data_IF_745186667038
#
_entry.id   IF_745186667038
#
_cell.length_a   1.000
_cell.length_b   1.000
_cell.length_c   1.000
_cell.angle_alpha   90.00
_cell.angle_beta   90.00
_cell.angle_gamma   90.00
#
_symmetry.space_group_name_H-M   'P 1'
#
loop_
_entity.id
_entity.type
_entity.pdbx_description
1 polymer ?
#
# COMPACT_ATOMS: atom_id res chain seq x y z
N UNK A 1 5.33 -22.36 13.29
CA UNK A 1 5.37 -21.92 12.09
C UNK A 1 5.66 -22.58 10.46
N UNK A 2 4.68 -22.66 9.47
CA UNK A 2 4.98 -23.46 8.70
C UNK A 2 5.79 -22.65 7.13
N UNK A 3 6.87 -23.02 6.93
CA UNK A 3 7.36 -22.04 5.92
C UNK A 3 6.40 -22.05 4.84
N UNK A 4 6.16 -20.98 4.06
CA UNK A 4 5.77 -21.24 2.77
C UNK A 4 6.83 -21.92 1.35
N UNK A 5 6.49 -22.70 1.53
CA UNK A 5 7.35 -23.39 -0.04
C UNK A 5 6.90 -23.30 -1.59
N UNK A 6 5.88 -22.69 -1.62
CA UNK A 6 5.30 -22.83 -2.86
C UNK A 6 5.54 -21.78 -3.59
N UNK A 7 5.39 -21.68 -5.11
CA UNK A 7 5.99 -20.72 -5.88
C UNK A 7 5.17 -20.02 -5.65
N UNK A 8 5.32 -18.13 -5.77
CA UNK A 8 4.50 -16.93 -5.40
C UNK A 8 3.81 -17.17 -6.78
N UNK A 9 2.94 -16.46 -6.44
CA UNK A 9 1.24 -16.48 -6.76
C UNK A 9 0.11 -15.14 -6.34
N UNK A 10 0.49 -14.22 -7.02
CA UNK A 10 -0.22 -13.14 -6.73
C UNK A 10 -1.41 -13.55 -7.32
N UNK A 11 -2.11 -13.49 -7.74
CA UNK A 11 -3.32 -14.03 -8.26
C UNK A 11 -4.16 -15.03 -7.42
N UNK A 12 -3.76 -15.92 -7.01
CA UNK A 12 -4.16 -17.16 -6.35
C UNK A 12 -4.14 -16.47 -4.71
N UNK A 13 -3.27 -16.35 -4.41
CA UNK A 13 -2.88 -15.46 -3.15
C UNK A 13 -3.91 -14.29 -2.81
N UNK A 14 -3.93 -13.15 -3.65
CA UNK A 14 -5.26 -12.24 -4.15
C UNK A 14 -6.39 -12.87 -4.00
N UNK A 15 -7.17 -13.52 -4.66
CA UNK A 15 -8.29 -14.34 -4.40
C UNK A 15 -8.60 -14.82 -2.99
N UNK A 16 -7.44 -15.30 -2.49
CA UNK A 16 -7.24 -15.89 -0.99
C UNK A 16 -7.57 -14.88 -0.04
N UNK A 17 -7.04 -13.51 -0.21
CA UNK A 17 -6.86 -12.74 0.85
C UNK A 17 -8.48 -11.78 0.22
N UNK A 18 -9.15 -11.97 -0.98
CA UNK A 18 -9.98 -11.65 -1.22
C UNK A 18 -11.31 -12.26 0.08
N UNK A 19 -11.35 -13.92 -0.12
CA UNK A 19 -12.29 -14.50 0.81
C UNK A 19 -12.40 -14.59 2.09
N UNK A 20 -10.77 -13.62 2.57
CA UNK A 20 -10.80 -13.40 3.72
C UNK A 20 -11.53 -11.91 4.28
N UNK A 21 -11.89 -11.10 3.22
CA UNK A 21 -11.92 -9.59 3.38
C UNK A 21 -14.04 -10.11 3.19
N UNK A 22 -14.37 -10.70 2.55
CA UNK A 22 -15.77 -11.14 2.38
C UNK A 22 -16.23 -11.93 3.93
N UNK A 23 -15.30 -12.85 4.45
CA UNK A 23 -15.59 -13.63 5.93
C UNK A 23 -15.49 -12.38 6.44
N UNK A 24 -14.51 -11.08 6.80
CA UNK A 24 -14.59 -10.31 7.20
C UNK A 24 -15.97 -9.59 7.46
N UNK A 25 -16.25 -9.16 6.26
CA UNK A 25 -17.95 -8.37 5.77
C UNK A 25 -19.07 -9.34 6.36
N UNK A 26 -19.05 -10.74 6.47
CA UNK A 26 -19.99 -11.14 6.57
C UNK A 26 -19.82 -11.36 8.27
N UNK A 27 -19.20 -11.84 9.00
CA UNK A 27 -19.56 -11.39 10.42
C UNK A 27 -19.26 -9.87 11.63
N UNK A 28 -18.66 -8.69 10.29
CA UNK A 28 -18.91 -7.20 10.90
C UNK A 28 -19.79 -6.63 10.06
N UNK A 29 -20.45 -6.85 9.21
CA UNK A 29 -21.14 -6.23 8.15
C UNK A 29 -20.78 -4.99 7.60
N UNK A 30 -18.97 -4.92 7.99
CA UNK A 30 -18.35 -3.35 7.16
C UNK A 30 -17.20 -3.94 6.57
N UNK A 31 -16.92 -3.57 5.47
CA UNK A 31 -15.87 -3.44 4.45
C UNK A 31 -14.88 -3.27 5.48
N UNK A 32 -13.35 -4.17 4.80
CA UNK A 32 -11.94 -4.23 5.33
C UNK A 32 -11.36 -2.76 4.94
N UNK A 33 -10.38 -2.40 5.46
CA UNK A 33 -9.10 -1.89 5.57
C UNK A 33 -7.90 -2.65 5.68
N UNK A 34 -7.51 -3.01 4.45
CA UNK A 34 -6.13 -3.87 4.53
C UNK A 34 -4.42 -2.81 4.42
N UNK A 35 -3.62 -3.25 5.25
CA UNK A 35 -2.27 -2.73 5.12
C UNK A 35 -1.42 -3.95 4.25
N UNK A 36 -0.82 -3.17 3.44
CA UNK A 36 0.19 -4.22 2.75
C UNK A 36 1.22 -3.56 3.14
N UNK A 37 2.53 -4.55 3.06
CA UNK A 37 4.38 -4.35 3.26
C UNK A 37 4.59 -5.10 1.98
N UNK A 38 5.83 -4.27 1.06
CA UNK A 38 6.82 -4.62 0.32
C UNK A 38 6.39 -5.20 -0.84
N UNK A 39 6.53 -6.55 -0.82
CA UNK A 39 5.71 -7.34 -1.74
C UNK A 39 4.86 -8.12 -1.57
N UNK A 40 4.24 -7.88 -0.79
CA UNK A 40 2.77 -8.42 -0.10
C UNK A 40 1.62 -7.10 -0.69
N UNK A 41 2.36 -5.75 -1.50
CA UNK A 41 1.63 -5.10 -2.17
C UNK A 41 0.79 -5.79 -3.19
N UNK A 42 1.84 -6.68 -3.80
CA UNK A 42 1.58 -7.23 -5.27
C UNK A 42 0.43 -8.02 -4.81
N UNK A 43 -0.10 -9.07 -3.56
CA UNK A 43 -1.18 -9.43 -3.24
C UNK A 43 -2.49 -8.52 -3.28
N UNK A 44 -1.99 -7.76 -2.61
CA UNK A 44 -3.25 -6.33 -1.95
C UNK A 44 -3.70 -5.98 -3.61
N UNK A 45 -2.83 -5.76 -4.27
CA UNK A 45 -3.36 -5.10 -5.79
C UNK A 45 -4.17 -6.33 -6.55
N UNK A 46 -3.78 -7.40 -6.22
CA UNK A 46 -4.45 -8.25 -7.52
C UNK A 46 -6.07 -9.18 -6.11
N UNK A 47 -6.01 -8.50 -5.39
CA UNK A 47 -7.52 -8.75 -4.17
C UNK A 47 -9.06 -8.35 -4.71
N UNK A 48 -9.64 -8.78 -5.30
CA UNK A 48 -10.99 -8.54 -5.30
C UNK A 48 -11.34 -7.33 -4.10
N UNK A 49 -11.75 -6.32 -4.74
CA UNK A 49 -12.13 -5.24 -4.02
C UNK A 49 -13.88 -4.69 -3.71
N UNK A 50 -14.46 -5.50 -3.47
CA UNK A 50 -16.01 -5.74 -3.53
C UNK A 50 -16.55 -5.47 -1.70
N UNK A 51 -15.31 -5.90 -0.62
CA UNK A 51 -15.30 -5.97 0.62
C UNK A 51 -13.95 -5.09 1.25
N UNK A 52 -13.52 -4.26 0.34
CA UNK A 52 -12.64 -2.89 0.65
C UNK A 52 -13.11 -1.66 0.63
N UNK A 53 -12.13 -1.18 1.71
CA UNK A 53 -13.47 0.06 2.13
C UNK A 53 -11.66 1.29 2.21
N UNK A 54 -10.61 0.78 1.98
CA UNK A 54 -9.38 1.60 1.55
C UNK A 54 -7.82 0.59 1.64
N UNK A 55 -7.01 1.06 0.77
CA UNK A 55 -5.60 0.47 0.85
C UNK A 55 -4.56 0.75 1.13
N UNK A 56 -3.72 0.72 2.40
CA UNK A 56 -2.67 1.15 3.14
C UNK A 56 -1.58 0.58 2.25
N UNK A 57 -0.81 0.57 1.79
CA UNK A 57 0.38 0.11 1.26
C UNK A 57 1.96 0.90 1.66
N UNK A 58 2.56 -0.01 2.36
CA UNK A 58 3.49 0.49 3.19
C UNK A 58 4.57 0.16 2.41
N UNK A 59 6.16 1.35 1.84
CA UNK A 59 7.22 0.62 0.97
C UNK A 59 6.62 -0.15 0.12
N UNK A 60 5.70 -0.35 -0.65
CA UNK A 60 5.26 -1.42 -1.48
C UNK A 60 5.90 -1.58 -2.82
N UNK A 61 6.49 -3.05 -3.11
CA UNK A 61 7.50 -3.44 -4.34
C UNK A 61 7.32 -2.87 -5.65
N UNK A 62 5.93 -1.97 -5.76
CA UNK A 62 5.82 -1.22 -7.32
C UNK A 62 4.11 -1.26 -6.92
N UNK A 63 3.70 -0.17 -7.91
CA UNK A 63 2.35 0.18 -8.23
C UNK A 63 1.55 -0.72 -9.40
N UNK A 64 0.39 -0.73 -9.20
CA UNK A 64 -0.27 -1.38 -10.68
C UNK A 64 0.01 -0.47 -11.84
N UNK A 65 0.25 -1.32 -12.73
CA UNK A 65 0.65 -0.48 -14.07
C UNK A 65 -0.47 0.05 -14.24
N UNK A 66 -0.52 1.58 -15.14
CA UNK A 66 -1.28 2.51 -15.26
C UNK A 66 -2.48 2.14 -16.70
N UNK A 67 -3.49 1.81 -16.25
CA UNK A 67 -4.25 1.13 -17.66
C UNK A 67 -4.42 0.52 -16.97
N UNK A 68 -3.76 -0.97 -16.80
CA UNK A 68 -4.14 -2.44 -16.44
C UNK A 68 -5.79 -2.12 -15.24
N UNK A 69 -6.04 -3.88 -15.59
CA UNK A 69 -6.74 -4.47 -15.09
C UNK A 69 -7.06 -3.98 -13.79
N UNK A 70 -5.91 -4.11 -12.94
CA UNK A 70 -5.98 -3.77 -11.71
C UNK A 70 -6.16 -2.14 -11.47
N UNK A 71 -5.33 -1.51 -12.34
CA UNK A 71 -5.45 -0.26 -11.59
C UNK A 71 -7.09 0.50 -12.18
N UNK A 72 -7.84 -0.32 -13.25
CA UNK A 72 -9.09 -0.27 -13.77
C UNK A 72 -10.38 -0.63 -12.72
N UNK A 73 -9.60 -1.77 -12.04
CA UNK A 73 -10.39 -2.59 -11.12
C UNK A 73 -10.74 -1.76 -9.78
N UNK A 74 -9.61 -0.80 -9.47
CA UNK A 74 -9.29 -0.08 -8.53
C UNK A 74 -10.22 1.51 -8.75
N UNK A 75 -9.65 1.92 -9.59
CA UNK A 75 -10.90 3.02 -10.20
C UNK A 75 -11.88 3.05 -9.98
N UNK A 76 -12.58 2.13 -10.73
CA UNK A 76 -13.92 1.83 -11.17
C UNK A 76 -14.88 1.88 -9.61
N UNK A 77 -14.24 0.78 -8.56
CA UNK A 77 -14.55 0.89 -7.14
C UNK A 77 -14.61 2.21 -6.47
N UNK A 78 -13.64 3.01 -6.62
CA UNK A 78 -12.89 4.16 -5.96
C UNK A 78 -12.53 4.24 -4.48
N UNK A 79 -11.65 3.02 -4.87
CA UNK A 79 -10.97 2.66 -3.63
C UNK A 79 -9.89 3.76 -3.20
N UNK A 80 -10.11 4.41 -2.09
CA UNK A 80 -9.00 5.05 -1.73
C UNK A 80 -7.73 4.43 -1.12
N UNK A 81 -6.58 5.39 -1.29
CA UNK A 81 -5.32 4.17 -1.48
C UNK A 81 -4.29 5.49 -0.82
N UNK A 82 -3.30 4.87 0.51
CA UNK A 82 -2.15 5.56 0.77
C UNK A 82 -0.73 4.34 0.64
N UNK A 83 0.06 5.45 0.08
CA UNK A 83 1.34 4.81 -0.06
C UNK A 83 2.21 5.70 0.59
N UNK A 84 2.92 5.13 1.68
CA UNK A 84 3.91 5.49 2.45
C UNK A 84 5.79 4.98 2.41
N UNK A 85 6.49 5.82 1.91
CA UNK A 85 7.76 5.79 2.33
C UNK A 85 8.58 6.11 2.86
N UNK A 86 9.63 5.30 3.33
CA UNK A 86 9.95 5.91 4.65
C UNK A 86 11.43 7.10 4.15
N UNK A 87 12.25 7.13 5.30
CA UNK A 87 13.49 7.86 5.35
C UNK A 87 14.80 7.56 4.55
N UNK A 88 15.09 6.15 4.52
CA UNK A 88 16.37 5.65 4.07
C UNK A 88 15.77 5.17 2.28
N UNK A 89 15.28 5.69 1.70
CA UNK A 89 15.13 5.71 0.26
C UNK A 89 16.20 6.43 0.05
N UNK A 90 16.04 7.78 0.42
CA UNK A 90 16.47 9.27 0.28
C UNK A 90 18.03 8.82 0.60
N UNK A 91 18.05 8.60 2.03
CA UNK A 91 19.45 9.16 3.14
C UNK A 91 20.29 7.10 2.47
N UNK A 92 19.76 6.42 2.12
CA UNK A 92 20.65 5.12 1.84
C UNK A 92 21.87 5.55 0.88
N UNK A 93 22.77 4.39 1.07
CA UNK A 93 23.75 4.46 0.28
C UNK A 93 23.93 4.47 -1.09
N UNK A 94 24.07 5.28 -2.15
CA UNK A 94 24.04 5.59 -3.38
C UNK A 94 24.07 4.12 -3.91
N UNK A 95 25.52 4.13 -4.23
CA UNK A 95 26.16 2.84 -4.64
C UNK A 95 25.33 1.54 -4.59
N UNK A 96 24.38 1.37 -3.25
CA UNK A 96 23.52 -0.10 -3.18
C UNK A 96 22.15 -0.30 -3.89
N UNK A 97 22.52 -1.15 -4.89
CA UNK A 97 21.38 -1.45 -5.59
C UNK A 97 20.08 -1.28 -5.90
N UNK A 98 19.60 -1.81 -4.43
CA UNK A 98 18.41 -2.32 -3.79
C UNK A 98 18.27 -0.18 -3.24
N UNK A 99 18.47 0.72 -3.43
CA UNK A 99 18.38 2.01 -2.71
C UNK A 99 18.02 2.16 -4.18
N UNK A 100 18.62 2.49 -5.20
CA UNK A 100 18.44 2.77 -6.88
C UNK A 100 17.04 2.43 -7.12
N UNK A 101 16.95 1.13 -6.71
CA UNK A 101 15.45 0.34 -7.26
C UNK A 101 14.34 1.14 -6.45
N UNK A 102 14.07 1.07 -5.09
CA UNK A 102 13.18 2.00 -3.95
C UNK A 102 13.14 3.39 -4.64
N UNK A 103 14.42 4.24 -4.87
CA UNK A 103 13.70 5.55 -6.10
C UNK A 103 12.99 5.11 -6.73
N UNK A 104 13.36 4.23 -7.54
CA UNK A 104 12.51 4.13 -9.14
C UNK A 104 11.19 3.32 -8.67
N UNK A 105 11.12 2.76 -7.62
CA UNK A 105 9.56 2.63 -7.02
C UNK A 105 8.26 3.67 -6.87
N UNK A 106 9.27 4.52 -5.74
CA UNK A 106 8.36 5.88 -5.19
C UNK A 106 8.15 6.44 -6.27
N UNK A 107 9.15 6.87 -7.39
CA UNK A 107 9.14 7.57 -8.33
C UNK A 107 7.80 7.14 -9.23
N UNK A 108 7.64 5.85 -8.83
CA UNK A 108 6.25 5.40 -9.85
C UNK A 108 4.99 5.15 -8.91
N UNK A 109 5.23 5.61 -8.08
CA UNK A 109 3.77 5.46 -6.55
C UNK A 109 3.89 6.79 -7.43
N UNK A 110 4.00 8.11 -7.00
CA UNK A 110 4.00 9.53 -7.49
C UNK A 110 3.34 9.77 -8.63
N UNK A 111 3.87 8.61 -9.57
CA UNK A 111 3.21 8.74 -11.59
C UNK A 111 2.10 8.28 -11.44
N UNK A 112 1.62 7.12 -10.33
CA UNK A 112 0.39 5.93 -10.40
C UNK A 112 -0.24 7.29 -9.83
N UNK A 113 -0.03 7.54 -8.66
CA UNK A 113 -1.19 8.72 -7.86
C UNK A 113 -1.41 9.89 -8.61
N UNK A 114 -0.39 10.77 -9.10
CA UNK A 114 -1.22 11.41 -10.19
C UNK A 114 -1.86 10.79 -11.34
N UNK A 115 -1.81 9.91 -12.06
CA UNK A 115 -2.56 9.58 -12.76
C UNK A 115 -3.90 9.19 -12.49
N UNK A 116 -4.02 8.50 -11.25
CA UNK A 116 -5.37 7.53 -10.67
C UNK A 116 -6.60 8.91 -9.71
N UNK A 117 -5.54 9.44 -9.63
CA UNK A 117 -5.69 11.18 -9.17
C UNK A 117 -6.83 11.94 -10.15
N UNK A 118 -5.50 11.92 -11.70
CA UNK A 118 -6.64 12.58 -12.83
C UNK A 118 -7.50 11.56 -12.88
N UNK A 119 -7.68 10.60 -13.07
CA UNK A 119 -8.93 10.16 -13.68
C UNK A 119 -10.05 9.67 -12.47
N UNK A 120 -9.69 10.61 -11.72
CA UNK A 120 -10.93 10.09 -10.63
C UNK A 120 -11.17 9.55 -9.46
N UNK A 121 -9.90 9.04 -8.68
CA UNK A 121 -9.67 8.08 -7.96
C UNK A 121 -8.91 9.43 -6.56
N UNK A 122 -8.75 8.45 -5.58
CA UNK A 122 -7.79 9.61 -4.83
C UNK A 122 -6.92 8.29 -3.96
N UNK A 123 -5.74 8.97 -4.39
CA UNK A 123 -4.81 8.08 -3.69
C UNK A 123 -3.48 9.10 -3.50
N UNK A 124 -2.73 8.64 -2.08
CA UNK A 124 -2.04 9.78 -1.68
C UNK A 124 -0.81 8.94 -1.68
N UNK A 125 0.49 9.57 -1.82
CA UNK A 125 1.57 9.20 -1.25
C UNK A 125 2.28 10.19 -0.79
N UNK A 126 2.52 9.49 0.62
CA UNK A 126 3.02 9.83 1.79
C UNK A 126 4.90 9.38 2.20
N UNK A 127 5.60 10.88 1.58
CA UNK A 127 7.12 10.81 1.87
C UNK A 127 7.41 11.15 3.38
N UNK A 128 7.25 10.36 4.12
CA UNK A 128 7.18 10.58 5.57
C UNK A 128 9.18 11.77 6.02
N UNK A 129 9.52 11.59 5.51
CA UNK A 129 10.88 12.86 5.27
C UNK A 129 9.98 14.10 5.20
N UNK A 130 9.96 14.03 4.09
CA UNK A 130 8.97 15.48 3.52
C UNK A 130 7.18 16.02 4.22
N UNK A 131 7.26 15.16 5.91
CA UNK A 131 6.12 15.42 6.77
C UNK A 131 6.73 15.65 7.82
N UNK A 132 8.54 15.82 7.89
CA UNK A 132 9.15 15.38 9.22
C UNK A 132 9.22 14.03 10.14
N UNK A 133 8.96 13.45 9.45
CA UNK A 133 9.30 12.20 9.91
C UNK A 133 10.22 11.17 9.59
N UNK A 134 11.57 10.73 10.36
CA UNK A 134 12.91 10.52 9.75
C UNK A 134 13.10 9.60 10.78
N UNK A 135 13.93 8.54 10.21
CA UNK A 135 14.69 7.50 11.18
C UNK A 135 13.81 6.38 10.50
N UNK A 136 12.97 6.21 9.79
CA UNK A 136 12.34 5.10 9.01
C UNK A 136 13.05 4.06 7.99
N UNK A 137 13.52 2.45 8.09
CA UNK A 137 13.72 2.09 7.11
C UNK A 137 12.64 0.99 6.53
N UNK A 138 12.54 -0.24 5.77
CA UNK A 138 11.70 -0.85 4.89
C UNK A 138 10.90 -0.97 6.01
N UNK A 139 11.18 -1.56 7.11
CA UNK A 139 10.12 -2.02 8.00
C UNK A 139 9.72 -0.58 9.37
N UNK A 140 9.41 0.32 8.44
CA UNK A 140 8.78 1.83 9.62
C UNK A 140 8.11 1.43 10.79
N UNK A 141 7.24 0.10 10.49
CA UNK A 141 6.06 -0.42 11.43
C UNK A 141 6.49 -0.76 12.93
N UNK A 142 8.13 -1.18 12.46
CA UNK A 142 9.01 -1.78 13.83
C UNK A 142 10.04 -0.80 14.21
N UNK A 143 9.85 0.62 13.77
CA UNK A 143 10.93 1.66 14.19
C UNK A 143 10.38 1.76 15.40
N UNK A 144 11.49 2.97 16.27
CA UNK A 144 10.74 3.40 17.58
C UNK A 144 9.81 4.52 17.31
N UNK A 145 9.35 5.30 16.43
CA UNK A 145 8.19 6.33 16.10
C UNK A 145 7.60 5.49 15.42
N UNK A 146 7.14 4.00 15.31
CA UNK A 146 5.72 3.30 14.83
C UNK A 146 4.63 3.79 15.16
N UNK A 147 4.56 4.31 16.72
CA UNK A 147 3.27 5.29 17.28
C UNK A 147 2.58 6.56 15.87
N UNK A 148 4.03 7.36 16.05
CA UNK A 148 3.66 8.36 14.89
C UNK A 148 3.58 8.13 13.37
N UNK A 149 3.37 6.51 13.00
CA UNK A 149 3.13 6.58 11.76
C UNK A 149 1.50 5.92 11.46
N UNK A 150 1.44 5.20 12.93
CA UNK A 150 -0.16 4.84 12.89
C UNK A 150 -0.61 5.48 13.20
N UNK A 151 -0.16 6.73 14.33
CA UNK A 151 -1.44 8.32 14.31
C UNK A 151 -1.39 8.70 12.60
N UNK A 152 -0.42 8.83 11.88
CA UNK A 152 -0.70 9.30 10.91
C UNK A 152 -1.65 8.37 9.47
N UNK A 153 -1.76 7.28 9.59
CA UNK A 153 -2.56 6.62 8.72
C UNK A 153 -4.33 6.50 9.65
N UNK A 154 -4.25 6.85 11.12
CA UNK A 154 -5.47 7.03 11.68
C UNK A 154 -6.01 8.64 10.89
N UNK A 155 -5.32 9.27 10.74
CA UNK A 155 -5.70 11.03 10.52
C UNK A 155 -5.71 10.39 9.35
N UNK A 156 -5.22 9.82 8.26
CA UNK A 156 -5.46 9.76 6.68
C UNK A 156 -6.73 8.96 6.55
N UNK A 157 -6.96 8.07 7.45
CA UNK A 157 -8.16 7.17 7.53
C UNK A 157 -9.85 8.56 7.91
N UNK A 158 -9.25 8.87 8.85
CA UNK A 158 -10.25 9.90 9.78
C UNK A 158 -10.63 10.83 8.34
N UNK A 159 -10.27 11.53 7.53
CA UNK A 159 -9.97 12.86 7.07
C UNK A 159 -11.56 12.12 6.16
N UNK A 160 -11.25 10.74 5.59
CA UNK A 160 -11.86 9.75 4.32
C UNK A 160 -13.17 9.45 5.38
N UNK A 161 -13.44 9.42 6.75
CA UNK A 161 -14.64 8.96 7.06
C UNK A 161 -14.50 7.27 7.64
N UNK A 162 -13.22 7.27 7.39
CA UNK A 162 -13.24 5.50 7.82
C UNK A 162 -12.32 5.05 9.26
N UNK A 163 -12.62 5.82 9.96
CA UNK A 163 -12.01 5.09 11.04
C UNK A 163 -13.49 4.60 12.03
#
# INVERSE_FOLDING_TARGET
>A
MTPNTGSYDEVLDGAALGEVMEDVHEMTGNKAIYITHSQGSRVGWATPVENVSAIIAIEPGGTPEIGSEYYQRLLDAKIPIAVYFGDYIENGPEDIHSSQFWKNVKDGAFAFAESYNADGGDCTVVDLPKEGITGNSHFMFQEMNNQEIADHIEAWLAERGLN
#
